data_IF_177234852519
#
_entry.id   IF_177234852519
#
_cell.length_a   1.000
_cell.length_b   1.000
_cell.length_c   1.000
_cell.angle_alpha   90.00
_cell.angle_beta   90.00
_cell.angle_gamma   90.00
#
_symmetry.space_group_name_H-M   'P 1'
#
loop_
_entity.id
_entity.type
_entity.pdbx_description
1 polymer ?
#
# COMPACT_ATOMS: atom_id res chain seq x y z
N UNK A 1 -8.34 -67.61 40.13
CA UNK A 1 -7.93 -65.90 39.28
C UNK A 1 -8.30 -65.04 40.73
N UNK A 2 -9.49 -64.93 41.55
CA UNK A 2 -9.82 -64.11 42.20
C UNK A 2 -8.85 -63.35 43.74
N UNK A 3 -7.70 -63.62 43.59
CA UNK A 3 -7.01 -63.01 44.64
C UNK A 3 -5.96 -61.85 43.95
N UNK A 4 -5.67 -62.20 42.33
CA UNK A 4 -4.93 -61.19 41.57
C UNK A 4 -6.09 -59.51 41.72
N UNK A 5 -7.18 -59.98 41.17
CA UNK A 5 -8.11 -58.90 41.46
C UNK A 5 -8.06 -57.87 42.92
N UNK A 6 -8.43 -58.51 43.77
CA UNK A 6 -8.07 -58.31 45.70
C UNK A 6 -6.58 -57.40 45.35
N UNK A 7 -5.60 -57.83 45.17
CA UNK A 7 -4.08 -57.55 45.13
C UNK A 7 -3.83 -55.73 43.98
N UNK A 8 -4.85 -55.56 43.09
CA UNK A 8 -4.35 -54.61 42.37
C UNK A 8 -5.63 -53.66 41.95
N UNK A 9 -6.67 -54.37 43.51
CA UNK A 9 -7.25 -52.53 44.05
C UNK A 9 -6.74 -52.40 45.27
N UNK A 10 -6.24 -52.84 46.25
CA UNK A 10 -5.34 -52.77 47.79
C UNK A 10 -3.89 -51.76 46.85
N UNK A 11 -3.11 -52.07 45.86
CA UNK A 11 -2.04 -51.28 45.21
C UNK A 11 -2.97 -49.95 44.22
N UNK A 12 -3.74 -49.97 43.80
CA UNK A 12 -4.25 -48.75 43.68
C UNK A 12 -4.71 -47.71 44.54
N UNK A 13 -5.35 -48.55 45.86
CA UNK A 13 -5.79 -47.06 47.00
C UNK A 13 -4.64 -46.72 47.76
N UNK A 14 -3.96 -47.45 47.57
CA UNK A 14 -2.60 -47.44 49.21
C UNK A 14 -1.63 -46.15 47.60
N UNK A 15 -1.90 -46.21 46.51
CA UNK A 15 -1.34 -45.41 45.73
C UNK A 15 -1.92 -44.24 45.89
N UNK A 16 -3.40 -44.01 45.91
CA UNK A 16 -4.05 -43.16 45.88
C UNK A 16 -4.27 -42.28 47.28
N UNK A 17 -3.98 -43.23 48.25
CA UNK A 17 -3.97 -42.63 49.59
C UNK A 17 -2.43 -41.80 49.47
N UNK A 18 -1.10 -42.45 49.43
CA UNK A 18 0.12 -41.75 49.48
C UNK A 18 0.13 -40.69 48.46
N UNK A 19 -0.50 -40.40 47.15
CA UNK A 19 -0.78 -39.65 46.36
C UNK A 19 -1.26 -38.22 47.02
N UNK A 20 -2.63 -38.54 47.24
CA UNK A 20 -3.31 -37.33 48.15
C UNK A 20 -2.52 -36.92 49.40
N UNK A 21 -1.39 -37.77 50.50
CA UNK A 21 -0.41 -36.97 51.36
C UNK A 21 0.05 -36.29 51.08
N UNK A 22 0.97 -36.54 49.44
CA UNK A 22 1.96 -35.64 48.99
C UNK A 22 1.35 -34.67 48.71
N UNK A 23 -0.04 -34.52 48.10
CA UNK A 23 -1.11 -33.41 47.10
C UNK A 23 -0.41 -32.60 48.50
N UNK A 24 -1.33 -33.17 49.61
CA UNK A 24 -1.77 -32.03 50.51
C UNK A 24 -0.61 -31.59 51.43
N UNK A 25 0.17 -31.96 51.40
CA UNK A 25 1.80 -31.94 52.31
C UNK A 25 2.76 -30.83 51.19
N UNK A 26 2.41 -31.00 50.06
CA UNK A 26 3.26 -29.86 49.10
C UNK A 26 2.36 -28.56 48.69
N UNK A 27 1.16 -28.80 48.49
CA UNK A 27 -0.04 -27.38 48.41
C UNK A 27 -0.17 -27.13 50.50
N UNK A 28 0.11 -27.42 51.30
CA UNK A 28 0.36 -26.75 52.68
C UNK A 28 1.42 -25.38 52.44
N UNK A 29 2.22 -25.58 51.55
CA UNK A 29 3.41 -24.32 51.58
C UNK A 29 3.08 -23.45 50.59
N UNK A 30 2.07 -23.28 49.96
CA UNK A 30 1.57 -22.26 49.22
C UNK A 30 0.71 -21.03 49.84
N UNK A 31 1.63 -19.95 50.15
CA UNK A 31 0.82 -18.72 50.37
C UNK A 31 -0.68 -18.50 50.20
N UNK A 32 -1.50 -18.27 50.59
CA UNK A 32 -3.24 -18.36 50.16
C UNK A 32 -3.55 -17.14 48.96
N UNK A 33 -2.05 -15.72 49.09
CA UNK A 33 -1.97 -14.76 48.06
C UNK A 33 -1.77 -15.53 46.80
N UNK A 34 -0.50 -16.07 47.11
CA UNK A 34 0.25 -16.82 45.70
C UNK A 34 -0.92 -17.81 45.27
N UNK A 35 -1.86 -18.55 46.22
CA UNK A 35 -2.86 -19.38 45.36
C UNK A 35 -3.60 -18.88 44.35
N UNK A 36 -4.16 -17.58 45.09
CA UNK A 36 -5.54 -16.39 44.17
C UNK A 36 -4.38 -16.14 43.33
N UNK A 37 -3.32 -15.32 43.03
CA UNK A 37 -2.24 -15.14 41.87
C UNK A 37 -2.50 -16.16 40.95
N UNK A 38 -1.90 -17.31 41.33
CA UNK A 38 -1.86 -18.69 39.97
C UNK A 38 -3.57 -19.07 39.46
N UNK A 39 -4.78 -18.64 40.47
CA UNK A 39 -5.82 -18.93 40.23
C UNK A 39 -6.11 -18.04 38.72
N UNK A 40 -5.58 -16.59 39.35
CA UNK A 40 -6.35 -15.71 38.02
C UNK A 40 -5.20 -15.53 37.23
N UNK A 41 -4.05 -15.87 37.06
CA UNK A 41 -2.77 -16.08 36.20
C UNK A 41 -3.48 -17.36 35.46
N UNK A 42 -3.86 -18.43 35.48
CA UNK A 42 -4.54 -19.40 35.04
C UNK A 42 -6.03 -18.90 34.09
N UNK A 43 -6.90 -18.07 34.87
CA UNK A 43 -8.40 -17.66 34.42
C UNK A 43 -7.58 -16.34 32.98
N UNK A 44 -6.79 -15.50 33.31
CA UNK A 44 -6.26 -14.74 32.49
C UNK A 44 -5.38 -15.56 30.95
N UNK A 45 -4.89 -16.45 31.11
CA UNK A 45 -4.25 -17.41 29.95
C UNK A 45 -5.69 -18.30 29.15
N UNK A 46 -6.25 -18.59 29.97
CA UNK A 46 -7.33 -19.02 29.37
C UNK A 46 -8.15 -18.12 28.61
N UNK A 47 -8.60 -17.02 28.92
CA UNK A 47 -8.93 -15.68 28.21
C UNK A 47 -8.52 -15.38 27.02
N UNK A 48 -7.28 -15.52 27.05
CA UNK A 48 -5.94 -14.82 26.00
C UNK A 48 -6.01 -15.96 25.20
N UNK A 49 -5.72 -17.39 25.55
CA UNK A 49 -6.00 -18.24 24.61
C UNK A 49 -7.14 -18.44 23.84
N UNK A 50 -8.63 -17.99 24.45
CA UNK A 50 -9.74 -17.64 23.66
C UNK A 50 -9.89 -16.72 22.77
N UNK A 51 -9.55 -15.41 23.22
CA UNK A 51 -9.26 -14.28 22.59
C UNK A 51 -8.45 -14.69 21.19
N UNK A 52 -7.38 -14.89 21.73
CA UNK A 52 -6.29 -15.45 20.84
C UNK A 52 -6.38 -16.82 19.17
N UNK A 53 -7.41 -17.06 19.94
CA UNK A 53 -8.16 -18.84 18.89
C UNK A 53 -9.23 -17.86 17.51
N UNK A 54 -10.03 -16.67 18.70
CA UNK A 54 -11.21 -16.22 17.86
C UNK A 54 -10.46 -15.06 16.60
N UNK A 55 -9.43 -14.06 17.33
CA UNK A 55 -9.15 -13.18 16.11
C UNK A 55 -8.28 -13.92 15.49
N UNK A 56 -7.58 -15.50 15.49
CA UNK A 56 -6.98 -16.05 14.44
C UNK A 56 -7.89 -16.31 13.00
N UNK A 57 -9.33 -17.01 13.96
CA UNK A 57 -10.41 -16.81 12.94
C UNK A 57 -10.89 -15.87 11.95
N UNK A 58 -10.86 -14.77 12.98
CA UNK A 58 -11.34 -13.68 12.03
C UNK A 58 -10.71 -13.23 11.28
N UNK A 59 -9.59 -13.17 11.49
CA UNK A 59 -8.44 -12.62 10.37
C UNK A 59 -8.18 -13.87 9.33
N UNK A 60 -8.58 -15.28 9.65
CA UNK A 60 -8.40 -15.97 8.53
C UNK A 60 -9.56 -15.84 7.78
N UNK A 61 -11.01 -15.39 8.37
CA UNK A 61 -12.37 -15.48 7.63
C UNK A 61 -12.24 -13.84 7.13
N UNK A 62 -11.61 -13.04 7.35
CA UNK A 62 -11.33 -11.53 7.00
C UNK A 62 -10.68 -11.99 5.31
N UNK A 63 -9.49 -12.68 5.54
CA UNK A 63 -8.47 -12.88 4.62
C UNK A 63 -9.24 -13.72 3.31
N UNK A 64 -10.03 -14.55 3.54
CA UNK A 64 -10.73 -15.06 2.77
C UNK A 64 -11.71 -14.75 1.97
N UNK A 65 -12.67 -14.13 2.69
CA UNK A 65 -13.30 -12.69 2.03
C UNK A 65 -12.89 -12.00 1.36
N UNK A 66 -11.92 -11.12 1.53
CA UNK A 66 -11.02 -10.12 0.66
C UNK A 66 -10.90 -10.72 -0.46
N UNK A 67 -9.82 -12.22 0.10
CA UNK A 67 -9.46 -12.93 -1.22
C UNK A 67 -10.82 -13.35 -2.67
N UNK A 68 -12.03 -13.73 -1.95
CA UNK A 68 -12.81 -14.17 -2.81
C UNK A 68 -13.34 -13.08 -3.54
N UNK A 69 -13.29 -11.48 -2.88
CA UNK A 69 -13.72 -10.61 -3.61
C UNK A 69 -12.22 -9.69 -5.11
N UNK A 70 -11.12 -10.13 -4.47
CA UNK A 70 -10.14 -9.94 -5.30
C UNK A 70 -9.87 -10.88 -6.55
N UNK A 71 -10.46 -12.45 -6.24
CA UNK A 71 -10.58 -13.67 -7.56
C UNK A 71 -11.27 -12.84 -8.63
N UNK A 72 -10.77 -12.61 -9.71
CA UNK A 72 -11.57 -12.43 -11.15
C UNK A 72 -12.90 -13.38 -11.47
N UNK A 73 -12.65 -14.21 -11.08
CA UNK A 73 -13.22 -15.48 -11.46
C UNK A 73 -15.19 -14.85 -10.34
N UNK A 74 -14.30 -15.47 -9.10
CA UNK A 74 -15.56 -15.78 -7.72
C UNK A 74 -15.82 -17.02 -7.68
N UNK A 75 -17.21 -17.05 -7.25
CA UNK A 75 -17.71 -18.43 -6.68
C UNK A 75 -17.96 -19.24 -7.68
N UNK A 76 -17.98 -20.92 -7.61
CA UNK A 76 -18.11 -21.65 -9.06
C UNK A 76 -19.86 -21.78 -8.67
N UNK A 77 -20.43 -21.36 -9.66
CA UNK A 77 -22.16 -21.70 -9.58
C UNK A 77 -22.47 -22.88 -10.36
N UNK A 78 -21.65 -23.84 -10.98
CA UNK A 78 -22.05 -24.97 -11.74
C UNK A 78 -21.74 -25.07 -12.65
N UNK A 79 -21.63 -26.54 -13.59
CA UNK A 79 -21.25 -26.36 -14.91
C UNK A 79 -22.15 -27.88 -15.50
N UNK A 80 -22.25 -27.16 -16.61
CA UNK A 80 -23.03 -28.32 -17.90
C UNK A 80 -22.39 -27.97 -19.36
N UNK A 81 -22.49 -29.36 -19.92
CA UNK A 81 -21.88 -29.44 -21.23
C UNK A 81 -20.48 -28.93 -21.94
N UNK A 82 -19.51 -28.99 -20.86
CA UNK A 82 -18.26 -28.34 -20.99
C UNK A 82 -18.46 -26.92 -20.66
N UNK A 83 -19.42 -26.14 -20.02
CA UNK A 83 -19.45 -25.00 -19.91
C UNK A 83 -19.18 -25.12 -18.19
N UNK A 84 -18.26 -24.23 -17.63
CA UNK A 84 -18.51 -24.16 -16.07
C UNK A 84 -18.87 -22.51 -15.97
N UNK A 85 -19.58 -22.43 -14.87
CA UNK A 85 -20.12 -20.83 -14.60
C UNK A 85 -19.49 -20.87 -13.43
N UNK A 86 -18.91 -19.27 -13.28
CA UNK A 86 -18.72 -18.66 -12.16
C UNK A 86 -19.74 -17.47 -11.82
N UNK A 87 -19.37 -16.39 -10.76
CA UNK A 87 -20.00 -15.45 -10.51
C UNK A 87 -19.82 -14.01 -11.11
N UNK A 88 -18.84 -14.08 -11.79
CA UNK A 88 -18.29 -13.14 -12.72
C UNK A 88 -17.44 -13.62 -14.01
N UNK A 89 -17.57 -15.16 -14.16
CA UNK A 89 -16.71 -15.25 -15.68
C UNK A 89 -17.14 -16.63 -15.64
N UNK A 90 -17.11 -16.81 -16.99
CA UNK A 90 -17.45 -18.03 -17.87
C UNK A 90 -16.34 -18.79 -18.50
N UNK A 91 -16.26 -20.21 -18.78
CA UNK A 91 -15.48 -20.86 -19.31
C UNK A 91 -16.40 -22.19 -20.12
N UNK A 92 -15.95 -21.79 -21.49
CA UNK A 92 -16.72 -22.26 -22.48
C UNK A 92 -15.97 -23.47 -23.30
N UNK A 93 -15.72 -24.41 -23.62
CA UNK A 93 -14.98 -25.43 -24.65
C UNK A 93 -13.75 -24.58 -25.87
N UNK A 94 -14.84 -23.27 -26.19
CA UNK A 94 -13.88 -22.35 -27.05
C UNK A 94 -13.48 -21.40 -26.84
N UNK A 95 -13.55 -20.40 -25.37
CA UNK A 95 -13.14 -19.58 -24.86
C UNK A 95 -13.70 -19.06 -23.10
N UNK A 96 -12.90 -18.71 -22.91
CA UNK A 96 -13.29 -18.20 -21.11
C UNK A 96 -12.90 -16.28 -21.05
N UNK A 97 -14.32 -16.22 -20.71
CA UNK A 97 -14.05 -14.38 -20.15
C UNK A 97 -15.23 -13.84 -19.07
N UNK A 98 -15.08 -12.54 -19.21
CA UNK A 98 -15.96 -11.84 -18.39
C UNK A 98 -17.77 -12.37 -18.11
N UNK A 99 -18.26 -12.45 -17.58
CA UNK A 99 -19.50 -12.85 -17.63
C UNK A 99 -20.62 -11.41 -18.52
N UNK A 100 -20.09 -9.99 -17.82
CA UNK A 100 -20.81 -9.13 -17.59
C UNK A 100 -21.11 -8.91 -19.35
N UNK A 101 -22.26 -8.71 -19.64
CA UNK A 101 -22.85 -8.73 -20.84
C UNK A 101 -23.17 -10.30 -21.84
N UNK A 102 -22.68 -10.74 -20.99
CA UNK A 102 -23.39 -12.48 -21.71
C UNK A 102 -24.50 -13.08 -21.73
N UNK A 103 -25.05 -13.03 -22.57
CA UNK A 103 -26.31 -13.82 -23.25
C UNK A 103 -26.15 -15.36 -23.25
N UNK A 104 -27.08 -16.34 -22.71
CA UNK A 104 -27.38 -18.13 -22.99
C UNK A 104 -28.87 -18.04 -23.56
N UNK A 105 -28.60 -18.52 -24.64
CA UNK A 105 -30.15 -19.38 -25.00
C UNK A 105 -29.95 -21.14 -25.49
N UNK A 106 -30.60 -21.57 -24.72
CA UNK A 106 -30.46 -23.27 -25.03
C UNK A 106 -31.58 -23.81 -26.07
N UNK A 107 -31.23 -24.92 -26.97
CA UNK A 107 -32.47 -25.50 -27.83
C UNK A 107 -31.86 -26.91 -27.59
N UNK A 108 -33.21 -27.76 -27.98
CA UNK A 108 -33.64 -29.29 -28.08
C UNK A 108 -33.39 -29.66 -30.05
N UNK A 109 -32.83 -30.74 -29.74
CA UNK A 109 -33.24 -31.45 -31.15
C UNK A 109 -34.29 -30.84 -31.65
N UNK A 110 -35.62 -30.95 -30.76
CA UNK A 110 -37.16 -31.06 -31.27
C UNK A 110 -37.14 -29.52 -31.69
N UNK A 111 -36.56 -28.53 -31.57
CA UNK A 111 -37.04 -26.76 -31.64
C UNK A 111 -35.91 -26.86 -32.61
N UNK A 112 -35.00 -27.58 -32.89
CA UNK A 112 -34.19 -26.88 -34.14
C UNK A 112 -34.66 -26.94 -35.25
N UNK A 113 -35.92 -27.41 -35.59
CA UNK A 113 -36.57 -27.36 -36.92
C UNK A 113 -37.62 -26.21 -36.80
N UNK A 114 -37.49 -25.45 -35.49
CA UNK A 114 -38.75 -24.43 -35.88
C UNK A 114 -38.19 -23.12 -36.00
N UNK A 115 -36.38 -22.80 -36.11
CA UNK A 115 -35.81 -21.57 -36.26
C UNK A 115 -35.06 -21.89 -36.96
N UNK A 116 -36.05 -22.10 -38.63
CA UNK A 116 -34.70 -21.17 -39.84
C UNK A 116 -34.15 -19.99 -39.79
N UNK A 117 -33.95 -19.37 -39.07
CA UNK A 117 -33.59 -18.44 -38.02
C UNK A 117 -32.30 -17.85 -37.30
N UNK A 118 -31.97 -19.09 -37.19
CA UNK A 118 -30.27 -19.12 -36.94
C UNK A 118 -29.72 -18.41 -38.31
N UNK A 119 -30.29 -17.02 -38.62
CA UNK A 119 -30.17 -16.14 -39.95
C UNK A 119 -28.16 -16.55 -40.42
N UNK A 120 -28.44 -15.97 -41.47
CA UNK A 120 -26.66 -16.61 -42.23
C UNK A 120 -26.00 -15.23 -41.45
N UNK A 121 -26.23 -14.27 -40.90
CA UNK A 121 -25.27 -13.58 -40.37
C UNK A 121 -25.01 -13.98 -39.13
N UNK A 122 -25.41 -15.09 -38.48
CA UNK A 122 -24.40 -15.56 -37.40
C UNK A 122 -23.73 -16.99 -37.98
N UNK A 123 -23.26 -17.49 -39.04
CA UNK A 123 -22.31 -17.75 -39.52
C UNK A 123 -21.17 -16.87 -39.91
N UNK A 124 -21.76 -15.55 -40.31
CA UNK A 124 -20.25 -14.85 -40.66
C UNK A 124 -19.51 -14.23 -39.31
N UNK A 125 -20.23 -14.16 -38.00
CA UNK A 125 -19.31 -13.69 -37.08
C UNK A 125 -18.73 -14.63 -36.56
N UNK A 126 -18.88 -16.07 -36.80
CA UNK A 126 -18.40 -17.51 -36.35
C UNK A 126 -17.60 -18.33 -36.44
N UNK A 127 -16.97 -17.43 -38.05
CA UNK A 127 -16.36 -18.06 -38.56
C UNK A 127 -16.49 -19.31 -39.34
N UNK A 128 -15.48 -20.31 -40.59
CA UNK A 128 -15.94 -21.29 -40.65
C UNK A 128 -15.83 -22.78 -39.87
N UNK A 129 -15.95 -22.74 -38.65
CA UNK A 129 -15.96 -23.66 -37.51
C UNK A 129 -16.98 -24.50 -37.16
N UNK A 130 -18.16 -23.74 -37.64
CA UNK A 130 -19.57 -23.84 -37.43
C UNK A 130 -20.29 -25.00 -37.75
N UNK A 131 -19.53 -25.84 -38.69
CA UNK A 131 -19.66 -27.01 -39.31
C UNK A 131 -19.20 -28.51 -39.58
N UNK A 132 -18.86 -28.05 -38.79
CA UNK A 132 -17.99 -30.10 -37.90
C UNK A 132 -18.14 -30.91 -36.88
N UNK A 133 -19.63 -30.40 -37.38
CA UNK A 133 -20.75 -31.34 -35.88
C UNK A 133 -20.27 -33.13 -36.40
N UNK A 134 -19.95 -33.98 -35.80
CA UNK A 134 -19.68 -35.32 -36.43
C UNK A 134 -21.28 -35.61 -36.83
N UNK A 135 -21.59 -36.01 -37.87
CA UNK A 135 -23.28 -36.64 -37.83
C UNK A 135 -22.44 -38.29 -37.29
N UNK A 136 -22.76 -38.28 -36.38
CA UNK A 136 -23.43 -39.57 -35.39
C UNK A 136 -24.25 -40.31 -36.16
N UNK A 137 -24.25 -41.42 -36.81
CA UNK A 137 -25.02 -42.33 -37.13
C UNK A 137 -25.11 -43.17 -36.48
N UNK A 138 -26.32 -42.96 -35.26
CA UNK A 138 -26.45 -44.31 -34.32
C UNK A 138 -27.65 -43.37 -33.63
N UNK A 139 -28.73 -44.04 -33.16
CA UNK A 139 -30.38 -43.99 -32.39
C UNK A 139 -29.74 -43.20 -30.76
N UNK A 140 -28.81 -42.26 -30.69
CA UNK A 140 -28.47 -41.66 -29.53
C UNK A 140 -29.28 -40.63 -28.89
N UNK A 141 -30.27 -41.16 -27.50
CA UNK A 141 -30.89 -40.18 -26.90
C UNK A 141 -30.59 -39.05 -27.27
N UNK A 142 -31.66 -37.97 -28.02
CA UNK A 142 -31.53 -36.45 -28.47
C UNK A 142 -30.74 -35.49 -27.34
N UNK A 143 -29.97 -34.63 -28.05
CA UNK A 143 -29.06 -33.86 -27.35
C UNK A 143 -30.15 -32.13 -27.01
N UNK A 144 -29.03 -31.85 -26.17
CA UNK A 144 -29.97 -30.60 -25.74
C UNK A 144 -28.68 -29.27 -25.97
N UNK A 145 -28.41 -28.54 -26.51
CA UNK A 145 -27.43 -27.22 -27.12
C UNK A 145 -27.72 -26.10 -26.04
N UNK A 146 -26.38 -25.51 -25.54
CA UNK A 146 -26.68 -24.54 -24.83
C UNK A 146 -25.13 -23.21 -25.45
N UNK A 147 -25.71 -22.60 -26.05
CA UNK A 147 -25.63 -21.33 -26.98
C UNK A 147 -24.94 -20.00 -25.88
N UNK A 148 -23.84 -19.72 -25.88
CA UNK A 148 -23.31 -18.60 -25.04
C UNK A 148 -22.65 -17.36 -26.38
N UNK A 149 -22.95 -16.53 -26.19
CA UNK A 149 -22.82 -15.32 -26.63
C UNK A 149 -22.55 -14.28 -25.89
N UNK A 150 -21.21 -13.38 -25.99
CA UNK A 150 -21.12 -12.61 -25.16
C UNK A 150 -19.91 -11.50 -25.77
N UNK A 151 -19.24 -10.45 -25.04
CA UNK A 151 -18.31 -9.19 -25.66
C UNK A 151 -17.11 -10.08 -25.88
N UNK A 152 -16.62 -10.79 -25.09
CA UNK A 152 -15.33 -11.62 -24.69
C UNK A 152 -14.91 -12.98 -24.72
N UNK A 153 -16.66 -13.86 -24.75
CA UNK A 153 -16.55 -15.24 -24.75
C UNK A 153 -17.69 -15.69 -25.72
N UNK A 154 -17.47 -16.64 -26.63
CA UNK A 154 -18.63 -17.16 -27.59
C UNK A 154 -18.30 -18.84 -26.96
N UNK A 155 -19.15 -19.73 -27.23
CA UNK A 155 -18.91 -21.09 -27.25
C UNK A 155 -20.17 -21.50 -27.15
N UNK A 156 -20.35 -22.90 -27.32
CA UNK A 156 -21.58 -23.81 -27.51
C UNK A 156 -20.70 -24.84 -26.54
N UNK A 157 -21.92 -25.21 -25.74
CA UNK A 157 -21.71 -26.44 -24.95
C UNK A 157 -23.48 -27.82 -25.35
N UNK A 158 -22.96 -28.65 -25.18
CA UNK A 158 -23.67 -30.24 -25.58
C UNK A 158 -24.19 -30.64 -24.19
N UNK A 159 -25.56 -30.81 -23.99
CA UNK A 159 -25.71 -31.81 -22.84
C UNK A 159 -26.31 -33.02 -23.63
N UNK A 160 -25.62 -34.24 -23.26
CA UNK A 160 -26.06 -35.50 -23.52
C UNK A 160 -27.51 -35.91 -22.94
N UNK A 161 -28.25 -36.92 -23.59
CA UNK A 161 -28.88 -37.19 -22.32
C UNK A 161 -27.97 -38.46 -21.37
N UNK A 162 -28.04 -38.63 -20.36
CA UNK A 162 -27.67 -39.67 -19.49
C UNK A 162 -28.48 -41.17 -19.43
N UNK A 163 -29.51 -41.30 -19.87
CA UNK A 163 -30.51 -42.64 -19.70
C UNK A 163 -31.82 -42.18 -20.57
N UNK A 164 -31.99 -43.21 -21.34
CA UNK A 164 -33.11 -43.76 -22.43
C UNK A 164 -34.46 -42.47 -22.31
N UNK A 165 -34.67 -42.14 -20.79
CA UNK A 165 -35.64 -41.41 -20.43
C UNK A 165 -35.53 -39.68 -20.06
N UNK A 166 -34.36 -39.47 -19.61
CA UNK A 166 -33.95 -37.97 -19.66
C UNK A 166 -34.15 -37.45 -20.83
N UNK A 167 -34.84 -36.28 -20.70
CA UNK A 167 -34.78 -35.12 -21.54
C UNK A 167 -33.89 -34.06 -21.17
N UNK A 168 -32.71 -33.60 -22.42
CA UNK A 168 -31.45 -33.05 -21.67
C UNK A 168 -32.32 -31.70 -21.82
N UNK A 169 -33.18 -31.31 -22.52
CA UNK A 169 -33.37 -29.74 -22.61
C UNK A 169 -33.87 -28.98 -21.31
N UNK A 170 -34.66 -29.75 -20.46
CA UNK A 170 -34.99 -28.86 -19.73
C UNK A 170 -33.73 -27.95 -18.47
N UNK A 171 -32.80 -29.50 -18.57
CA UNK A 171 -31.31 -29.32 -17.98
C UNK A 171 -30.42 -28.06 -18.41
N UNK A 172 -30.37 -27.81 -20.12
CA UNK A 172 -30.20 -27.02 -20.66
C UNK A 172 -30.99 -25.29 -20.53
N UNK A 173 -31.92 -25.39 -20.71
CA UNK A 173 -32.69 -24.62 -20.36
C UNK A 173 -32.55 -23.44 -18.95
N UNK A 174 -32.43 -24.70 -18.32
CA UNK A 174 -32.26 -24.53 -16.52
C UNK A 174 -30.94 -23.92 -16.15
N UNK A 175 -29.83 -24.44 -16.62
CA UNK A 175 -28.70 -23.38 -16.94
C UNK A 175 -28.23 -22.44 -18.01
N UNK A 176 -29.11 -22.38 -18.74
CA UNK A 176 -29.35 -20.90 -19.60
C UNK A 176 -29.42 -19.82 -18.85
N UNK A 177 -30.95 -20.35 -17.94
CA UNK A 177 -31.13 -19.30 -17.19
C UNK A 177 -30.42 -18.96 -16.17
N UNK A 178 -29.75 -19.81 -15.47
CA UNK A 178 -28.68 -19.54 -14.85
C UNK A 178 -27.73 -18.44 -15.02
N UNK A 179 -27.31 -18.94 -15.75
CA UNK A 179 -25.77 -18.20 -17.04
C UNK A 179 -26.65 -17.03 -16.87
N UNK A 180 -27.75 -16.26 -17.72
CA UNK A 180 -28.69 -15.16 -17.34
C UNK A 180 -28.37 -14.36 -16.29
N UNK A 181 -29.31 -15.17 -14.96
CA UNK A 181 -28.84 -14.43 -14.03
C UNK A 181 -28.09 -14.04 -13.47
N UNK A 182 -26.69 -14.43 -13.50
CA UNK A 182 -25.61 -14.39 -13.06
C UNK A 182 -24.57 -13.48 -13.85
N UNK A 183 -24.92 -13.36 -15.16
CA UNK A 183 -24.68 -12.42 -16.18
C UNK A 183 -25.18 -11.07 -15.38
N UNK A 184 -26.47 -10.63 -15.35
CA UNK A 184 -27.29 -9.95 -14.44
C UNK A 184 -26.87 -9.45 -13.49
N UNK A 185 -26.35 -10.26 -12.39
CA UNK A 185 -26.27 -10.37 -10.92
C UNK A 185 -24.46 -9.11 -11.33
N UNK A 186 -23.25 -10.39 -12.20
CA UNK A 186 -21.92 -9.70 -12.10
C UNK A 186 -22.35 -8.08 -12.77
N UNK A 187 -23.11 -8.10 -13.73
CA UNK A 187 -23.09 -6.00 -13.93
C UNK A 187 -23.64 -5.61 -13.22
N UNK A 188 -24.53 -5.95 -12.11
CA UNK A 188 -25.38 -4.95 -11.30
C UNK A 188 -24.27 -4.93 -9.90
N UNK A 189 -23.48 -6.11 -9.81
CA UNK A 189 -22.28 -5.81 -8.78
C UNK A 189 -20.83 -5.09 -9.07
N UNK A 190 -20.99 -5.23 -10.12
CA UNK A 190 -18.91 -4.93 -11.06
C UNK A 190 -19.20 -2.98 -10.62
N UNK A 191 -20.12 -2.05 -10.86
CA UNK A 191 -19.60 -0.91 -9.73
C UNK A 191 -19.55 -0.83 -8.42
N UNK A 192 -19.87 -1.41 -8.06
CA UNK A 192 -19.90 -1.81 -6.08
C UNK A 192 -18.47 -2.76 -5.82
N UNK A 193 -17.82 -3.43 -6.20
CA UNK A 193 -16.81 -4.08 -6.37
C UNK A 193 -15.70 -3.70 -5.91
N UNK A 194 -14.65 -2.27 -6.10
CA UNK A 194 -13.78 -1.78 -5.61
C UNK A 194 -14.44 -1.27 -4.34
N UNK A 195 -15.29 -0.77 -3.90
CA UNK A 195 -15.85 -0.33 -3.00
C UNK A 195 -15.63 -1.77 -1.76
N UNK A 196 -16.49 -2.69 -2.31
CA UNK A 196 -16.34 -4.27 -1.72
C UNK A 196 -15.25 -4.37 -0.99
N UNK A 197 -14.18 -4.48 -1.93
CA UNK A 197 -12.39 -4.79 -2.19
C UNK A 197 -11.74 -3.88 -1.16
N UNK A 198 -12.40 -2.33 -1.06
CA UNK A 198 -11.56 -1.39 0.11
C UNK A 198 -12.29 -1.66 1.35
N UNK A 199 -13.24 -1.79 1.36
CA UNK A 199 -13.79 -2.29 2.55
C UNK A 199 -13.38 -3.61 3.56
N UNK A 200 -13.15 -4.68 2.70
CA UNK A 200 -12.51 -5.82 3.18
C UNK A 200 -11.05 -5.77 3.22
N UNK A 201 -10.55 -4.92 2.73
CA UNK A 201 -9.03 -4.55 3.23
C UNK A 201 -8.94 -3.82 3.99
N UNK A 202 -9.98 -3.03 4.83
CA UNK A 202 -10.63 -2.24 5.88
C UNK A 202 -10.41 -3.03 7.21
N UNK A 203 -11.57 -4.07 6.75
CA UNK A 203 -11.85 -5.17 7.77
C UNK A 203 -10.77 -6.30 8.01
N UNK A 204 -9.95 -6.02 7.18
CA UNK A 204 -8.93 -7.27 7.31
C UNK A 204 -7.90 -6.60 8.33
N UNK A 205 -8.11 -5.80 8.04
CA UNK A 205 -6.51 -4.47 8.42
C UNK A 205 -7.12 -4.38 9.87
N UNK A 206 -8.63 -4.05 10.68
CA UNK A 206 -9.47 -3.83 11.64
C UNK A 206 -8.75 -5.34 12.39
N UNK A 207 -9.39 -6.41 11.61
CA UNK A 207 -9.23 -7.75 12.22
C UNK A 207 -7.70 -7.87 12.79
N UNK A 208 -6.61 -7.65 12.14
CA UNK A 208 -5.32 -7.23 12.59
C UNK A 208 -4.95 -7.09 13.68
N UNK A 209 -5.43 -5.65 13.95
CA UNK A 209 -5.02 -4.82 15.00
C UNK A 209 -5.91 -5.05 15.81
N UNK A 210 -6.72 -6.17 16.57
CA UNK A 210 -7.97 -6.78 17.43
C UNK A 210 -7.32 -6.45 18.45
N UNK A 211 -8.02 -4.97 19.14
CA UNK A 211 -7.29 -4.37 20.66
C UNK A 211 -7.49 -5.93 22.07
N UNK A 212 -8.56 -6.44 21.63
CA UNK A 212 -8.80 -7.29 23.17
C UNK A 212 -8.03 -8.77 22.89
N UNK A 213 -7.33 -9.00 22.00
CA UNK A 213 -6.55 -10.04 22.50
C UNK A 213 -5.01 -9.29 22.70
N UNK A 214 -4.77 -7.59 22.15
CA UNK A 214 -3.42 -7.00 23.24
C UNK A 214 -4.08 -6.78 24.44
N UNK A 215 -5.55 -6.78 24.83
CA UNK A 215 -5.86 -6.35 26.46
C UNK A 215 -5.86 -7.52 26.97
N UNK A 216 -5.75 -8.82 26.12
CA UNK A 216 -5.75 -10.08 26.94
C UNK A 216 -4.28 -10.57 27.33
N UNK A 217 -3.38 -10.37 26.31
CA UNK A 217 -2.22 -10.73 26.49
C UNK A 217 -1.59 -9.93 27.60
N UNK A 218 -1.73 -8.42 27.57
CA UNK A 218 -1.40 -7.50 28.41
C UNK A 218 -1.63 -8.21 30.14
N UNK A 219 -3.11 -8.62 30.43
CA UNK A 219 -3.65 -8.57 31.45
C UNK A 219 -2.86 -9.95 31.86
N UNK A 220 -2.96 -11.39 30.94
CA UNK A 220 -2.19 -12.50 31.58
C UNK A 220 -0.92 -12.25 31.63
N UNK A 221 0.12 -11.25 31.24
CA UNK A 221 1.58 -10.90 30.84
C UNK A 221 1.91 -10.61 32.77
N UNK A 222 1.10 -9.53 33.17
CA UNK A 222 1.20 -8.77 34.46
C UNK A 222 0.60 -9.50 35.34
N UNK A 223 -0.12 -10.17 34.86
CA UNK A 223 -0.65 -11.51 36.11
C UNK A 223 0.17 -12.34 36.32
N UNK A 224 1.02 -12.58 35.47
CA UNK A 224 2.23 -13.76 35.61
C UNK A 224 3.53 -13.06 36.16
N UNK A 225 3.39 -11.57 35.54
CA UNK A 225 4.84 -11.10 36.39
C UNK A 225 4.60 -10.97 38.22
N UNK A 226 3.34 -10.61 38.39
CA UNK A 226 2.86 -11.00 39.82
C UNK A 226 3.45 -12.24 40.45
N UNK A 227 3.92 -13.04 39.82
CA UNK A 227 3.94 -14.22 40.61
C UNK A 227 4.98 -14.39 40.89
N UNK A 228 5.57 -15.12 41.96
CA UNK A 228 6.89 -15.78 42.14
C UNK A 228 7.74 -16.33 41.50
N UNK A 229 9.07 -15.87 41.09
CA UNK A 229 10.13 -16.65 40.09
C UNK A 229 9.53 -18.22 40.20
N UNK A 230 9.42 -19.14 41.21
CA UNK A 230 9.15 -20.20 40.90
C UNK A 230 8.27 -20.84 40.18
N UNK A 231 6.86 -19.85 40.08
CA UNK A 231 5.80 -20.40 39.21
C UNK A 231 5.89 -19.63 38.27
N UNK A 232 6.68 -18.95 37.71
CA UNK A 232 6.56 -17.90 35.85
C UNK A 232 6.96 -19.03 35.33
N UNK A 233 7.67 -20.27 35.72
CA UNK A 233 8.15 -21.41 34.88
C UNK A 233 7.40 -21.80 34.86
N UNK A 234 6.28 -22.29 34.87
CA UNK A 234 4.73 -22.92 34.88
C UNK A 234 4.28 -22.26 33.95
N UNK A 235 4.86 -21.20 33.25
CA UNK A 235 3.71 -20.15 32.51
C UNK A 235 4.44 -19.77 31.44
N UNK A 236 5.34 -20.56 30.57
CA UNK A 236 6.25 -20.53 29.92
C UNK A 236 5.84 -20.11 28.44
N UNK A 237 4.58 -20.32 28.31
CA UNK A 237 4.36 -19.79 27.14
C UNK A 237 4.20 -17.71 27.21
N UNK A 238 4.27 -16.91 28.07
CA UNK A 238 4.46 -16.06 27.73
C UNK A 238 6.30 -15.32 28.07
N UNK A 239 6.74 -15.05 27.01
CA UNK A 239 8.12 -14.28 26.84
C UNK A 239 7.67 -13.06 27.76
N UNK A 240 8.21 -12.97 29.51
CA UNK A 240 8.30 -11.78 30.00
C UNK A 240 9.31 -10.81 29.56
N UNK A 241 10.45 -10.97 28.68
CA UNK A 241 11.46 -10.19 28.45
C UNK A 241 11.33 -9.92 27.38
N UNK A 242 10.39 -9.55 26.60
CA UNK A 242 10.18 -9.27 25.34
C UNK A 242 8.97 -8.21 24.82
N UNK A 243 8.10 -7.87 25.68
CA UNK A 243 6.91 -6.93 25.87
C UNK A 243 7.14 -5.96 25.48
N UNK A 244 8.27 -5.21 24.55
CA UNK A 244 8.43 -3.78 23.78
C UNK A 244 9.34 -3.98 22.41
N UNK A 245 8.91 -5.36 21.57
CA UNK A 245 9.90 -5.27 20.48
C UNK A 245 9.99 -6.27 19.24
N UNK A 246 8.99 -7.21 19.93
CA UNK A 246 8.71 -8.84 19.21
C UNK A 246 7.90 -8.19 17.88
N UNK A 247 8.95 -9.00 16.50
CA UNK A 247 7.81 -8.66 15.67
C UNK A 247 7.00 -9.46 15.62
N UNK A 248 5.42 -9.80 14.78
CA UNK A 248 4.08 -10.72 15.08
C UNK A 248 4.72 -12.44 14.72
N UNK A 249 4.36 -13.14 15.38
CA UNK A 249 4.46 -14.43 15.19
C UNK A 249 4.45 -15.02 14.22
N UNK A 250 4.42 -14.70 13.07
CA UNK A 250 4.26 -14.83 11.58
C UNK A 250 5.39 -14.33 10.96
N UNK A 251 5.81 -13.53 11.34
CA UNK A 251 6.99 -12.99 10.39
C UNK A 251 8.36 -13.78 11.53
N UNK A 252 8.32 -14.08 12.83
CA UNK A 252 8.76 -15.02 13.41
C UNK A 252 9.10 -16.37 12.94
N UNK A 253 8.10 -17.22 12.20
CA UNK A 253 7.73 -18.06 11.44
C UNK A 253 8.32 -18.09 10.03
N UNK A 254 7.75 -17.06 9.27
CA UNK A 254 8.20 -17.19 7.74
C UNK A 254 9.89 -16.21 7.82
N UNK A 255 10.48 -15.78 8.98
CA UNK A 255 12.29 -15.83 9.06
C UNK A 255 12.64 -16.92 8.94
N UNK A 256 12.02 -17.70 10.41
CA UNK A 256 12.64 -18.92 10.54
C UNK A 256 12.64 -20.16 9.64
N UNK A 257 11.71 -20.25 8.66
CA UNK A 257 11.26 -21.06 7.27
C UNK A 257 12.46 -20.74 6.06
N UNK A 258 13.01 -19.40 6.06
CA UNK A 258 13.67 -18.73 5.04
C UNK A 258 14.86 -19.36 5.32
N UNK A 259 15.29 -19.08 6.54
CA UNK A 259 16.30 -19.38 6.95
C UNK A 259 16.66 -20.98 6.83
N UNK A 260 16.26 -21.61 6.86
CA UNK A 260 16.03 -23.21 6.77
C UNK A 260 15.89 -23.27 5.45
N UNK A 261 15.36 -22.80 4.22
CA UNK A 261 15.27 -23.15 3.14
C UNK A 261 16.69 -22.86 2.04
N UNK A 262 16.76 -21.22 2.32
CA UNK A 262 17.83 -20.24 1.88
C UNK A 262 19.27 -20.74 2.51
N UNK A 263 19.56 -20.72 3.82
CA UNK A 263 20.42 -20.78 4.32
C UNK A 263 20.68 -19.22 5.42
N UNK A 264 21.25 -18.96 6.36
CA UNK A 264 21.11 -17.86 6.74
C UNK A 264 21.61 -16.74 6.51
N UNK A 265 22.57 -16.56 5.38
CA UNK A 265 22.89 -15.39 4.86
C UNK A 265 21.72 -15.16 3.72
N UNK A 266 21.23 -15.73 2.92
CA UNK A 266 20.48 -15.41 1.85
C UNK A 266 19.33 -15.16 2.15
N UNK A 267 18.75 -15.93 3.50
CA UNK A 267 17.87 -15.17 4.27
C UNK A 267 17.96 -13.81 4.67
N UNK A 268 18.93 -13.46 5.21
CA UNK A 268 18.99 -11.60 5.29
C UNK A 268 18.70 -11.35 4.26
N UNK A 269 19.38 -11.41 2.96
CA UNK A 269 19.43 -10.67 1.60
C UNK A 269 18.08 -10.68 1.68
N UNK A 270 16.99 -11.96 1.43
CA UNK A 270 16.01 -11.49 0.99
C UNK A 270 15.20 -10.79 1.91
N UNK A 271 15.13 -10.82 3.29
CA UNK A 271 14.51 -9.85 4.14
C UNK A 271 14.59 -8.68 3.88
N UNK A 272 16.37 -8.26 3.36
CA UNK A 272 16.82 -7.02 2.83
C UNK A 272 15.59 -6.19 1.69
N UNK A 273 15.87 -7.09 0.56
CA UNK A 273 14.80 -7.08 -0.73
C UNK A 273 13.28 -7.04 -0.28
N UNK A 274 12.80 -8.09 0.53
CA UNK A 274 11.12 -7.57 1.11
C UNK A 274 10.99 -6.12 1.70
N UNK A 275 11.67 -5.76 2.34
CA UNK A 275 12.49 -4.26 3.45
C UNK A 275 12.51 -3.15 1.51
N UNK A 276 12.85 -3.40 0.54
CA UNK A 276 13.35 -2.61 0.05
C UNK A 276 12.02 -2.34 -0.74
N UNK A 277 11.58 -3.44 -1.16
CA UNK A 277 10.35 -3.43 -1.86
C UNK A 277 9.05 -2.71 -1.09
N UNK A 278 8.81 -2.94 0.16
CA UNK A 278 7.72 -2.34 0.88
C UNK A 278 8.30 -0.88 0.99
N UNK A 279 9.71 -0.49 1.04
CA UNK A 279 9.79 0.64 0.86
C UNK A 279 9.37 1.58 -0.51
N UNK A 280 9.16 0.86 -1.92
CA UNK A 280 9.20 1.41 -2.92
C UNK A 280 7.48 1.65 -2.74
N UNK A 281 6.82 0.35 -2.93
CA UNK A 281 5.34 0.11 -3.06
C UNK A 281 4.23 1.40 -1.67
N UNK A 282 5.23 1.77 -0.95
CA UNK A 282 4.81 2.77 0.22
C UNK A 282 5.32 4.51 0.10
N UNK A 283 6.20 4.05 -0.83
CA UNK A 283 6.32 5.49 -1.45
C UNK A 283 5.36 6.39 -1.71
N UNK A 284 5.43 7.90 -1.78
CA UNK A 284 4.34 9.08 -1.89
C UNK A 284 4.27 8.78 -3.44
N UNK A 285 5.50 8.90 -4.31
CA UNK A 285 5.83 8.54 -5.26
C UNK A 285 4.86 7.43 -6.06
N UNK A 286 4.72 5.99 -5.51
CA UNK A 286 4.33 5.09 -5.88
C UNK A 286 2.33 5.32 -5.75
N UNK A 287 2.32 5.88 -4.75
CA UNK A 287 0.81 5.74 -4.42
C UNK A 287 0.01 7.19 -5.03
N UNK A 288 1.16 8.28 -5.85
CA UNK A 288 0.53 9.40 -6.47
C UNK A 288 0.55 8.88 -8.28
N UNK A 289 0.94 7.29 -8.67
CA UNK A 289 1.23 6.94 -9.61
C UNK A 289 2.44 7.43 -10.57
N UNK A 290 3.31 8.17 -9.79
CA UNK A 290 4.77 8.49 -10.73
C UNK A 290 5.48 7.57 -10.84
N UNK A 291 5.80 6.44 -10.24
CA UNK A 291 6.36 4.73 -10.17
C UNK A 291 5.75 3.98 -11.29
N UNK A 292 4.66 4.30 -11.91
CA UNK A 292 3.60 3.62 -12.48
C UNK A 292 2.97 2.51 -11.77
N UNK A 293 2.62 1.11 -12.23
CA UNK A 293 1.98 -0.03 -11.81
C UNK A 293 3.58 -0.92 -11.18
N UNK A 294 3.78 -1.32 -10.16
CA UNK A 294 4.96 -1.54 -9.70
C UNK A 294 5.16 -2.75 -9.01
N UNK A 295 5.25 -3.97 -9.78
CA UNK A 295 5.11 -4.78 -9.50
C UNK A 295 6.67 -5.91 -9.32
N UNK A 296 7.22 -6.01 -8.33
CA UNK A 296 8.57 -7.14 -8.25
C UNK A 296 8.23 -8.70 -7.82
N UNK A 297 7.06 -8.98 -7.73
CA UNK A 297 6.50 -10.24 -7.96
C UNK A 297 8.23 -11.23 -8.24
N UNK A 298 7.86 -11.07 -9.75
CA UNK A 298 8.99 -11.87 -10.94
C UNK A 298 10.43 -11.88 -9.94
N UNK A 299 11.08 -10.49 -9.44
CA UNK A 299 12.36 -10.58 -8.90
C UNK A 299 12.56 -11.20 -7.83
N UNK A 300 10.98 -11.23 -6.75
CA UNK A 300 11.15 -11.90 -5.69
C UNK A 300 11.30 -13.06 -5.87
N UNK A 301 10.57 -13.33 -6.52
CA UNK A 301 10.03 -15.04 -6.87
C UNK A 301 11.63 -15.59 -7.81
N UNK A 302 12.28 -14.67 -8.80
CA UNK A 302 13.91 -15.40 -9.08
C UNK A 302 14.62 -15.30 -8.05
N UNK A 303 15.11 -14.35 -7.19
CA UNK A 303 15.77 -14.48 -6.31
C UNK A 303 16.08 -15.64 -5.28
N UNK A 304 14.34 -15.40 -4.63
CA UNK A 304 14.27 -17.06 -3.91
C UNK A 304 14.46 -18.32 -4.41
N UNK A 305 14.17 -18.58 -5.74
CA UNK A 305 14.51 -20.12 -6.50
C UNK A 305 15.98 -19.96 -6.94
N UNK A 306 16.87 -18.45 -7.22
CA UNK A 306 18.09 -18.45 -7.29
C UNK A 306 18.59 -18.99 -5.98
N UNK A 307 18.24 -18.36 -4.55
CA UNK A 307 19.17 -18.85 -3.05
C UNK A 307 19.03 -19.89 -2.90
N UNK A 308 17.81 -20.65 -3.03
CA UNK A 308 17.07 -22.23 -2.60
C UNK A 308 18.17 -22.81 -3.27
N UNK A 309 18.29 -22.49 -4.80
CA UNK A 309 19.36 -23.47 -5.56
C UNK A 309 20.01 -23.63 -5.39
N UNK A 310 21.11 -22.29 -5.03
CA UNK A 310 22.66 -22.60 -4.33
C UNK A 310 22.76 -22.87 -3.31
N UNK A 311 21.45 -22.57 -2.30
CA UNK A 311 21.81 -23.29 -0.91
C UNK A 311 21.68 -24.60 -0.72
N UNK A 312 20.60 -25.32 -1.82
CA UNK A 312 20.89 -26.84 -1.84
C UNK A 312 21.82 -27.35 -2.67
N UNK A 313 22.92 -27.00 -3.67
CA UNK A 313 23.96 -26.68 -3.68
C UNK A 313 24.89 -27.06 -2.99
N UNK A 314 25.00 -26.50 -2.48
CA UNK A 314 25.84 -25.89 -1.11
C UNK A 314 25.81 -27.10 0.15
N UNK A 315 24.63 -27.60 0.43
CA UNK A 315 24.33 -28.89 1.23
C UNK A 315 24.96 -30.22 0.41
N UNK A 316 24.78 -30.04 -0.47
CA UNK A 316 24.71 -31.42 -1.68
C UNK A 316 26.39 -31.34 -1.39
N UNK A 317 27.05 -30.45 -2.08
CA UNK A 317 28.44 -30.36 -2.04
C UNK A 317 29.30 -30.46 -0.93
N UNK A 318 28.49 -29.80 0.64
CA UNK A 318 29.26 -30.28 1.60
C UNK A 318 28.80 -32.07 1.95
N UNK A 319 27.76 -32.67 1.63
CA UNK A 319 28.21 -34.13 1.78
C UNK A 319 28.63 -34.58 1.26
N UNK A 320 29.07 -34.33 -0.09
CA UNK A 320 30.07 -35.16 -1.03
C UNK A 320 31.39 -34.58 -0.79
N UNK A 321 31.39 -33.70 -0.13
CA UNK A 321 32.63 -33.40 0.30
C UNK A 321 33.32 -34.09 1.60
N UNK A 322 32.41 -35.34 2.31
CA UNK A 322 32.61 -35.27 3.99
C UNK A 322 32.37 -37.33 2.97
N UNK A 323 32.58 -37.46 2.20
CA UNK A 323 32.91 -38.85 1.64
C UNK A 323 34.09 -39.43 2.20
N UNK A 324 34.72 -40.10 2.54
CA UNK A 324 35.83 -41.00 2.74
C UNK A 324 36.55 -41.62 1.44
N UNK A 325 37.35 -41.17 1.25
CA UNK A 325 37.70 -41.23 -0.31
C UNK A 325 36.96 -40.89 -1.43
N UNK A 326 36.91 -39.39 -1.67
CA UNK A 326 36.43 -38.65 -2.86
C UNK A 326 37.39 -39.07 -4.07
N UNK A 327 36.52 -39.65 -5.35
CA UNK A 327 37.05 -39.84 -6.40
C UNK A 327 37.72 -38.51 -7.66
N UNK A 328 38.46 -38.69 -8.08
CA UNK A 328 38.29 -36.95 -9.12
C UNK A 328 37.16 -37.07 -9.36
N UNK A 329 35.83 -37.78 -9.77
CA UNK A 329 34.92 -37.18 -10.47
C UNK A 329 34.32 -36.57 -9.99
N UNK A 330 34.31 -37.03 -8.53
CA UNK A 330 33.57 -36.28 -7.16
C UNK A 330 34.01 -34.62 -7.21
N UNK A 331 35.18 -34.37 -6.70
CA UNK A 331 35.97 -33.37 -7.49
C UNK A 331 35.55 -32.49 -8.10
N UNK A 332 35.74 -32.89 -9.37
CA UNK A 332 35.23 -32.14 -9.99
C UNK A 332 33.88 -31.99 -9.99
N UNK A 333 32.96 -32.87 -10.07
CA UNK A 333 31.47 -32.20 -9.48
C UNK A 333 31.37 -31.19 -8.63
N UNK A 334 32.22 -31.35 -7.41
CA UNK A 334 32.52 -30.73 -6.33
C UNK A 334 32.88 -28.95 -6.81
N UNK A 335 34.10 -28.87 -7.53
CA UNK A 335 34.37 -27.76 -8.84
C UNK A 335 32.77 -27.06 -9.05
N UNK A 336 32.27 -27.84 -10.06
CA UNK A 336 31.44 -27.38 -10.92
C UNK A 336 29.84 -26.63 -9.75
N UNK A 337 29.63 -27.39 -8.80
CA UNK A 337 28.14 -27.21 -7.87
C UNK A 337 28.56 -26.07 -7.48
N UNK A 338 29.85 -25.88 -6.87
CA UNK A 338 30.52 -24.71 -6.12
C UNK A 338 30.34 -23.66 -7.18
N UNK A 339 30.71 -23.75 -8.10
CA UNK A 339 31.03 -22.24 -9.17
C UNK A 339 29.53 -21.95 -9.13
N UNK A 340 28.83 -23.22 -9.54
CA UNK A 340 27.29 -22.79 -10.21
C UNK A 340 26.54 -22.29 -9.18
N UNK A 341 26.41 -22.53 -7.98
CA UNK A 341 25.62 -21.97 -6.33
C UNK A 341 26.67 -21.09 -6.70
N UNK A 342 28.10 -20.49 -6.67
CA UNK A 342 28.35 -18.96 -6.60
C UNK A 342 28.00 -18.07 -7.59
N UNK A 343 27.48 -18.60 -9.16
CA UNK A 343 26.68 -17.94 -10.26
C UNK A 343 25.41 -17.59 -9.97
N UNK A 344 24.56 -18.51 -9.26
CA UNK A 344 23.52 -18.16 -8.55
C UNK A 344 23.28 -17.07 -7.32
N UNK A 345 24.29 -17.38 -6.56
CA UNK A 345 24.26 -15.93 -5.54
C UNK A 345 24.53 -14.84 -6.12
N UNK A 346 25.16 -14.72 -6.66
CA UNK A 346 26.28 -13.07 -7.60
C UNK A 346 24.38 -12.68 -8.45
N UNK A 347 24.70 -13.21 -9.32
CA UNK A 347 23.10 -13.10 -10.12
C UNK A 347 21.74 -12.44 -9.22
N UNK A 348 21.33 -13.94 -7.96
CA UNK A 348 20.46 -12.67 -7.13
C UNK A 348 21.06 -11.40 -6.53
N UNK A 349 22.08 -11.36 -6.04
CA UNK A 349 22.46 -10.38 -5.01
C UNK A 349 22.42 -9.26 -5.94
N UNK A 350 22.59 -9.44 -7.27
CA UNK A 350 22.74 -8.27 -8.27
C UNK A 350 21.71 -7.59 -8.05
N UNK A 351 20.46 -8.52 -8.27
CA UNK A 351 19.22 -8.19 -8.55
C UNK A 351 18.83 -7.61 -7.14
N UNK A 352 19.40 -8.08 -5.96
CA UNK A 352 19.33 -7.55 -4.58
C UNK A 352 19.28 -5.72 -4.79
N UNK A 353 20.40 -5.52 -5.10
CA UNK A 353 20.65 -4.35 -5.31
C UNK A 353 19.98 -3.53 -6.11
N UNK A 354 19.99 -4.36 -7.29
CA UNK A 354 18.91 -3.32 -8.30
C UNK A 354 17.55 -2.63 -7.54
N UNK A 355 16.85 -3.62 -7.09
CA UNK A 355 16.13 -3.09 -5.93
C UNK A 355 15.95 -2.16 -4.70
N UNK A 356 17.01 -2.44 -4.06
CA UNK A 356 17.33 -1.48 -3.16
C UNK A 356 17.42 0.04 -4.04
N UNK A 357 17.98 0.04 -5.09
CA UNK A 357 18.56 1.48 -5.44
C UNK A 357 17.31 1.90 -6.13
N UNK A 358 15.96 1.05 -6.33
CA UNK A 358 14.79 1.60 -6.47
C UNK A 358 14.38 1.99 -5.23
N UNK A 359 14.54 1.49 -4.29
CA UNK A 359 13.76 1.80 -3.11
C UNK A 359 14.77 3.37 -2.57
N UNK A 360 15.80 3.75 -2.88
CA UNK A 360 16.50 5.03 -2.35
C UNK A 360 15.75 6.19 -3.90
N UNK A 361 16.00 5.41 -4.96
CA UNK A 361 15.23 6.53 -5.85
C UNK A 361 13.60 7.24 -5.46
N UNK A 362 13.61 6.25 -5.12
CA UNK A 362 11.62 6.67 -5.00
C UNK A 362 11.52 7.47 -3.40
N UNK A 363 12.33 7.19 -2.51
CA UNK A 363 12.51 8.40 -1.32
C UNK A 363 13.25 9.77 -1.89
N UNK A 364 13.99 9.32 -3.06
CA UNK A 364 14.32 11.07 -2.98
C UNK A 364 13.24 11.89 -4.30
N UNK A 365 12.40 11.27 -4.58
CA UNK A 365 11.51 11.36 -5.08
C UNK A 365 10.38 12.41 -4.33
N UNK A 366 10.13 11.16 -3.30
CA UNK A 366 9.09 11.59 -1.85
C UNK A 366 9.75 12.99 -1.58
N UNK A 367 11.15 13.35 -0.99
CA UNK A 367 11.66 14.00 -0.41
C UNK A 367 11.50 15.06 -1.61
N UNK A 368 11.44 15.19 -2.82
CA UNK A 368 11.38 16.28 -3.93
C UNK A 368 10.12 16.82 -3.63
N UNK A 369 8.90 15.97 -4.06
CA UNK A 369 7.58 16.20 -3.53
C UNK A 369 7.64 17.23 -2.05
N UNK A 370 8.17 16.85 -1.20
CA UNK A 370 8.21 17.21 0.52
C UNK A 370 8.79 18.84 0.42
N UNK A 371 9.87 19.00 -0.65
CA UNK A 371 10.34 20.20 -0.73
C UNK A 371 9.52 21.59 -1.41
N UNK A 372 8.81 20.63 -2.21
CA UNK A 372 7.90 21.15 -3.46
C UNK A 372 6.79 22.02 -2.80
N UNK A 373 6.17 21.38 -2.04
CA UNK A 373 5.50 21.42 -1.05
C UNK A 373 5.51 22.38 0.26
N UNK A 374 6.48 22.56 0.42
CA UNK A 374 7.47 23.16 1.23
C UNK A 374 7.54 24.94 0.91
N UNK A 375 7.81 24.96 -0.75
CA UNK A 375 8.33 25.77 -1.11
C UNK A 375 7.27 26.46 -1.59
N UNK A 376 6.10 25.78 -1.74
CA UNK A 376 4.50 26.39 -2.38
C UNK A 376 3.86 26.91 -1.26
N UNK A 377 4.06 26.61 0.36
CA UNK A 377 3.66 27.09 1.46
C UNK A 377 4.41 27.95 1.42
N UNK A 378 5.81 28.76 1.59
CA UNK A 378 6.42 29.48 1.88
C UNK A 378 6.23 30.67 0.53
N UNK A 379 5.87 30.51 -0.52
CA UNK A 379 5.65 31.11 -1.29
C UNK A 379 3.85 32.05 -1.30
N UNK A 380 2.84 31.05 -0.75
CA UNK A 380 1.60 31.20 -0.20
C UNK A 380 1.85 32.42 0.68
N UNK A 381 3.02 31.85 2.09
CA UNK A 381 3.31 32.83 3.21
C UNK A 381 3.54 34.51 3.18
N UNK A 382 4.34 34.09 1.87
CA UNK A 382 5.35 35.41 1.36
C UNK A 382 3.97 36.22 0.88
N UNK A 383 3.45 35.85 -0.22
CA UNK A 383 2.18 36.42 -0.88
C UNK A 383 0.66 36.92 0.32
N UNK A 384 0.54 36.24 0.99
CA UNK A 384 0.04 37.17 1.89
C UNK A 384 0.51 37.94 3.24
N UNK A 385 1.96 37.47 3.43
CA UNK A 385 2.63 38.66 4.18
C UNK A 385 2.67 40.07 3.10
N UNK A 386 3.20 39.86 1.99
CA UNK A 386 2.94 40.82 0.46
C UNK A 386 2.20 41.71 0.95
N UNK A 387 0.49 40.81 0.51
CA UNK A 387 -0.48 41.42 0.35
C UNK A 387 -1.11 42.12 1.73
N UNK A 388 -1.00 41.93 2.97
CA UNK A 388 -0.93 42.32 4.29
C UNK A 388 0.24 43.68 4.27
N UNK A 389 1.41 43.45 4.24
CA UNK A 389 2.37 44.64 3.86
C UNK A 389 2.02 45.98 2.45
N UNK A 390 1.46 45.30 1.64
CA UNK A 390 0.74 45.77 1.25
C UNK A 390 0.23 46.63 1.11
N UNK A 391 -0.95 46.10 1.94
CA UNK A 391 -2.58 46.92 2.45
C UNK A 391 -2.18 47.79 3.65
N UNK A 392 -0.67 47.55 4.53
CA UNK A 392 -0.60 48.12 5.77
C UNK A 392 0.56 49.75 4.91
N UNK A 393 0.99 49.35 3.99
CA UNK A 393 1.58 50.72 3.00
C UNK A 393 0.78 51.55 2.12
N UNK A 394 0.00 50.61 1.20
CA UNK A 394 -0.78 51.52 0.25
C UNK A 394 -2.36 51.24 0.93
N UNK A 395 -3.13 50.44 1.49
CA UNK A 395 -4.19 50.13 1.62
C UNK A 395 -4.87 51.56 2.77
N UNK A 396 -4.02 52.37 3.36
CA UNK A 396 -4.43 53.83 3.76
C UNK A 396 -4.97 54.45 2.36
N UNK A 397 -3.98 54.68 1.32
CA UNK A 397 -4.64 55.35 0.14
C UNK A 397 -5.77 54.13 -1.03
N UNK A 398 -6.13 53.39 -0.81
CA UNK A 398 -7.53 52.46 -1.52
C UNK A 398 -8.27 52.30 -0.17
N UNK A 399 -8.90 53.39 0.70
CA UNK A 399 -10.23 54.37 0.32
C UNK A 399 -10.09 55.39 -0.22
N UNK A 400 -10.70 56.29 -0.72
CA UNK A 400 -10.72 57.67 -1.30
C UNK A 400 -10.55 58.36 0.32
N UNK A 401 -10.21 59.49 0.27
CA UNK A 401 -10.38 59.66 1.72
C UNK A 401 -12.20 60.18 1.17
N UNK A 402 -12.68 60.08 2.33
CA UNK A 402 -12.85 61.47 3.55
C UNK A 402 -12.00 61.15 4.32
N UNK A 403 -10.55 61.72 4.48
CA UNK A 403 -9.84 62.05 5.47
C UNK A 403 -9.24 61.07 6.18
N UNK A 404 -7.72 61.18 6.43
CA UNK A 404 -6.92 60.11 6.12
C UNK A 404 -5.85 58.80 7.23
N UNK A 405 -5.36 58.53 7.41
CA UNK A 405 -4.38 57.95 8.49
C UNK A 405 -3.04 57.32 7.48
N UNK A 406 -1.78 57.81 7.42
CA UNK A 406 -0.57 57.20 7.81
C UNK A 406 0.25 57.69 8.71
N UNK A 407 0.75 56.37 9.49
CA UNK A 407 1.71 56.78 10.84
C UNK A 407 2.16 58.15 10.92
N UNK A 408 1.83 58.90 11.80
CA UNK A 408 2.13 59.88 12.19
C UNK A 408 3.20 60.44 12.29
N UNK A 409 4.39 59.47 12.39
CA UNK A 409 5.81 59.53 12.43
C UNK A 409 6.21 59.42 10.97
N UNK A 410 5.86 58.78 10.10
CA UNK A 410 6.22 58.57 8.49
C UNK A 410 5.84 59.56 8.19
N UNK A 411 4.38 60.31 8.30
CA UNK A 411 4.45 61.26 7.64
C UNK A 411 4.76 62.93 8.41
N UNK A 412 5.02 62.42 9.25
CA UNK A 412 6.17 63.65 9.50
C UNK A 412 7.37 63.42 9.31
N UNK A 413 8.26 61.93 9.22
CA UNK A 413 9.64 62.08 8.70
C UNK A 413 9.56 62.47 6.93
N UNK A 414 8.37 61.91 6.12
CA UNK A 414 7.91 62.31 5.09
C UNK A 414 7.54 63.74 4.59
N UNK A 415 7.20 64.29 5.47
CA UNK A 415 6.93 65.80 5.45
C UNK A 415 8.13 66.53 5.98
N UNK A 416 8.98 66.11 6.69
CA UNK A 416 10.41 66.95 7.16
C UNK A 416 11.33 66.20 6.24
N UNK A 417 11.31 65.11 5.33
CA UNK A 417 12.36 64.98 4.48
C UNK A 417 11.62 66.40 3.15
N UNK A 418 10.73 66.19 2.61
CA UNK A 418 9.62 66.89 1.78
C UNK A 418 10.21 68.60 2.41
N UNK A 419 10.53 68.82 3.44
CA UNK A 419 10.67 69.84 3.80
C UNK A 419 11.77 70.17 3.48
N UNK A 420 13.08 69.30 4.10
CA UNK A 420 14.34 69.67 3.80
C UNK A 420 14.60 69.89 2.23
N UNK A 421 14.08 69.03 1.52
CA UNK A 421 13.83 68.91 -0.11
C UNK A 421 13.64 70.06 -1.10
N UNK A 422 12.16 70.42 -0.26
CA UNK A 422 12.01 72.02 -0.65
C UNK A 422 12.88 73.26 -0.15
N UNK A 423 13.32 73.01 1.24
CA UNK A 423 14.27 74.18 1.37
C UNK A 423 15.69 74.24 1.07
N UNK A 424 16.34 73.03 0.56
CA UNK A 424 17.17 72.55 -0.97
C UNK A 424 17.03 73.61 -1.59
N UNK A 425 15.85 73.06 -1.99
CA UNK A 425 15.14 73.71 -3.72
C UNK A 425 15.48 75.28 -3.66
N UNK A 426 14.40 75.72 -2.69
CA UNK A 426 15.00 76.79 -2.26
C UNK A 426 16.19 77.97 -1.97
N UNK A 427 17.02 77.10 -1.33
CA UNK A 427 18.55 77.76 -1.69
C UNK A 427 19.15 77.77 -2.53
N UNK A 428 18.96 76.26 -3.70
CA UNK A 428 19.68 77.00 -4.61
C UNK A 428 19.06 77.87 -5.29
N UNK A 429 17.17 78.24 -5.85
CA UNK A 429 17.10 78.81 -6.62
C UNK A 429 17.68 80.42 -5.70
N UNK A 430 17.98 80.35 -4.73
CA UNK A 430 17.96 81.83 -3.83
C UNK A 430 20.02 81.89 -4.36
N UNK A 431 20.58 80.54 -4.80
CA UNK A 431 21.82 80.78 -5.74
C UNK A 431 21.89 81.03 -6.72
N UNK A 432 20.69 81.39 -7.51
CA UNK A 432 20.75 81.13 -8.78
C UNK A 432 21.29 82.37 -8.89
N UNK A 433 22.53 82.75 -9.42
CA UNK A 433 23.66 83.70 -10.41
C UNK A 433 23.36 84.30 -11.50
N UNK A 434 23.37 85.64 -11.71
CA UNK A 434 23.01 85.98 -13.27
C UNK A 434 24.75 86.52 -13.84
N UNK A 435 25.62 86.73 -15.14
CA UNK A 435 26.52 87.63 -15.29
C UNK A 435 26.39 88.91 -15.49
N UNK A 436 26.30 89.69 -14.89
CA UNK A 436 26.61 90.72 -15.57
C UNK A 436 27.75 91.39 -15.76
N UNK A 437 27.95 92.52 -16.92
CA UNK A 437 28.72 92.79 -17.38
C UNK A 437 28.89 94.85 -16.68
N UNK A 438 30.20 95.28 -15.95
CA UNK A 438 30.09 96.28 -15.12
C UNK A 438 30.01 97.87 -16.28
N UNK A 439 28.84 98.45 -16.71
CA UNK A 439 29.05 99.51 -17.74
C UNK A 439 30.24 100.07 -17.76
N UNK A 440 30.80 100.76 -16.50
CA UNK A 440 31.89 101.37 -16.25
C UNK A 440 33.47 100.68 -16.89
N UNK A 441 33.95 100.00 -16.07
CA UNK A 441 35.50 99.05 -16.85
C UNK A 441 34.92 97.93 -17.50
N UNK A 442 33.94 97.45 -17.84
CA UNK A 442 33.24 96.28 -18.78
C UNK A 442 33.93 94.43 -17.78
N UNK A 443 34.15 94.62 -16.75
CA UNK A 443 34.38 93.18 -16.03
C UNK A 443 32.95 92.82 -15.88
N UNK A 444 33.12 91.16 -16.12
CA UNK A 444 31.91 90.65 -15.90
C UNK A 444 32.23 89.86 -14.83
N UNK A 445 30.75 89.46 -13.55
CA UNK A 445 30.88 89.54 -12.69
C UNK A 445 29.59 88.79 -12.45
N UNK A 446 29.43 87.83 -11.62
CA UNK A 446 28.32 87.21 -10.96
C UNK A 446 27.58 87.52 -9.87
N UNK A 447 26.01 87.83 -10.27
CA UNK A 447 24.98 88.33 -8.90
C UNK A 447 24.11 87.50 -8.84
N UNK A 448 23.70 87.96 -7.86
CA UNK A 448 22.06 87.08 -7.89
C UNK A 448 21.00 87.67 -8.37
N UNK A 449 20.47 87.17 -8.90
CA UNK A 449 19.09 87.90 -9.65
C UNK A 449 18.25 88.38 -8.91
N UNK A 450 18.26 87.74 -7.63
CA UNK A 450 17.07 88.55 -6.89
C UNK A 450 17.89 90.01 -6.64
N UNK A 451 18.95 90.49 -6.60
CA UNK A 451 19.93 91.60 -6.14
C UNK A 451 19.65 92.91 -7.47
N UNK A 452 18.67 93.90 -6.71
CA UNK A 452 18.31 94.58 -7.71
C UNK A 452 19.39 96.25 -7.64
N UNK A 453 20.26 95.89 -6.46
CA UNK A 453 21.37 96.99 -6.67
C UNK A 453 23.13 96.29 -6.23
N UNK A 454 23.99 96.22 -7.15
CA UNK A 454 25.30 95.74 -6.68
C UNK A 454 25.97 96.60 -6.76
N UNK A 455 27.40 96.10 -6.35
CA UNK A 455 28.66 96.90 -6.32
C UNK A 455 29.92 95.84 -7.73
N UNK A 456 30.67 96.91 -8.82
CA UNK A 456 31.16 96.02 -9.00
C UNK A 456 32.25 95.59 -8.09
N UNK A 457 32.71 94.60 -8.09
CA UNK A 457 34.44 94.05 -7.61
C UNK A 457 35.22 94.83 -7.72
N UNK A 458 35.24 94.62 -9.00
CA UNK A 458 36.99 95.38 -9.78
C UNK A 458 37.08 97.03 -9.75
N UNK A 459 35.73 97.71 -9.86
CA UNK A 459 35.60 99.40 -9.79
C UNK A 459 34.97 99.96 -8.55
N UNK A 460 34.10 99.07 -7.47
CA UNK A 460 33.59 99.33 -6.39
C UNK A 460 32.42 100.13 -6.73
N UNK A 461 32.59 100.94 -8.38
CA UNK A 461 30.97 101.30 -8.67
C UNK A 461 29.53 100.28 -8.44
N UNK A 462 28.45 101.29 -7.84
CA UNK A 462 27.04 100.80 -7.87
C UNK A 462 26.26 100.61 -8.56
N UNK A 463 25.94 99.86 -9.08
CA UNK A 463 25.30 99.23 -10.51
C UNK A 463 23.67 98.79 -10.29
N UNK A 464 22.95 99.33 -11.12
CA UNK A 464 21.71 98.54 -10.66
C UNK A 464 20.72 98.04 -11.89
N UNK A 465 20.20 96.91 -11.70
CA UNK A 465 19.39 96.11 -12.87
C UNK A 465 18.59 96.80 -13.20
N UNK A 466 18.64 97.01 -14.71
CA UNK A 466 17.34 97.74 -15.47
C UNK A 466 16.02 96.80 -15.06
N UNK A 467 15.23 97.42 -14.82
CA UNK A 467 13.79 96.63 -15.16
C UNK A 467 13.79 96.74 -16.94
N UNK A 468 13.99 94.98 -16.84
CA UNK A 468 13.04 94.66 -18.29
C UNK A 468 11.23 95.01 -17.99
N UNK A 469 11.10 95.92 -18.94
CA UNK A 469 9.64 96.31 -19.62
C UNK A 469 9.05 95.75 -20.10
#
# INVERSE_FOLDING_TARGET
MGWWILGLVAVALTAGIIYAIWVARTNGKIPEDTRVAIREAKRLRSEWRRARKQHARDVEQARLHLQNLQDVKGRRLGAAGGITLYERWISTPQSSGSLIGVKATAADESSVTVSQRLTATRMVTLGVFSLAAPKKTEKVHGSAYIVIEGPEVSGVGVIEATSYNSTPGPAAFSFAAQVNNAARAAAANAPLLPRLIAKAKQDFAAAENDPKVIDAEIAYTKAVAALPREYRQKFGDVRLDAAASAPPRQQVSDKQRRIVTLGKENAARMESVLSAVKAVTQSEAAREGWLGDVDFSADIQQIADSFEKAHSLHELAKTLSSLEKPSAEDHRILAEATTTAADLERAAIERVDLIKKCAIEAQQIDKSFQTDREDARVAEQRAELHAKLAAMLYGIEATPDPTPTSSAVDAVMARVQAYREIKSQIQQAREKTTKVRCAKCKHTQQVPISANTFQCTNCNAKLKRAKSS
#
